data_IF_556226874719
#
_entry.id   IF_556226874719
#
_cell.length_a   1.000
_cell.length_b   1.000
_cell.length_c   1.000
_cell.angle_alpha   90.00
_cell.angle_beta   90.00
_cell.angle_gamma   90.00
#
_symmetry.space_group_name_H-M   'P 1'
#
loop_
_entity.id
_entity.type
_entity.pdbx_description
1 polymer ?
#
# COMPACT_ATOMS: atom_id res chain seq x y z
N UNK A 1 -8.94 7.51 -24.31
CA UNK A 1 -8.02 6.95 -23.10
C UNK A 1 -7.41 7.67 -22.58
N UNK A 2 -7.43 6.89 -20.95
CA UNK A 2 -6.37 7.65 -20.27
C UNK A 2 -5.24 7.08 -20.65
N UNK A 3 -4.51 8.48 -20.96
CA UNK A 3 -2.87 8.29 -21.03
C UNK A 3 -1.86 8.42 -20.05
N UNK A 4 -1.56 7.51 -19.74
CA UNK A 4 -0.63 7.33 -18.17
C UNK A 4 0.54 7.75 -18.63
N UNK A 5 1.38 7.92 -20.34
CA UNK A 5 2.38 8.67 -20.85
C UNK A 5 2.09 9.92 -20.85
N UNK A 6 0.94 10.68 -21.27
CA UNK A 6 1.01 11.85 -21.20
C UNK A 6 1.13 12.83 -20.33
N UNK A 7 1.47 14.00 -20.07
CA UNK A 7 1.61 15.23 -18.84
C UNK A 7 0.28 14.85 -17.90
N UNK A 8 0.97 15.81 -17.29
CA UNK A 8 -0.05 15.93 -15.69
C UNK A 8 -1.41 15.79 -16.11
N UNK A 9 -2.82 15.09 -15.63
CA UNK A 9 -3.91 15.25 -15.13
C UNK A 9 -4.18 14.95 -14.08
N UNK A 10 -4.04 16.98 -13.48
CA UNK A 10 -4.63 17.03 -11.54
C UNK A 10 -5.97 16.51 -11.55
N UNK A 11 -6.97 16.26 -12.24
CA UNK A 11 -8.35 16.02 -12.29
C UNK A 11 -8.17 14.46 -11.57
N UNK A 12 -7.61 13.67 -13.04
CA UNK A 12 -7.19 12.20 -12.41
C UNK A 12 -6.58 11.87 -11.11
N UNK A 13 -5.62 12.55 -10.96
CA UNK A 13 -4.47 12.50 -9.92
C UNK A 13 -5.25 12.38 -8.90
N UNK A 14 -5.82 13.57 -8.53
CA UNK A 14 -6.78 13.58 -7.33
C UNK A 14 -7.73 12.35 -6.97
N UNK A 15 -8.36 12.06 -8.07
CA UNK A 15 -9.31 11.27 -8.14
C UNK A 15 -8.50 10.11 -7.67
N UNK A 16 -7.76 9.75 -8.47
CA UNK A 16 -6.37 8.63 -8.01
C UNK A 16 -6.56 8.84 -6.69
N UNK A 17 -5.61 9.63 -5.80
CA UNK A 17 -5.69 9.60 -4.45
C UNK A 17 -7.08 9.61 -3.55
N UNK A 18 -8.12 9.85 -3.76
CA UNK A 18 -9.45 9.77 -3.25
C UNK A 18 -9.12 8.34 -3.20
N UNK A 19 -9.55 7.35 -4.48
CA UNK A 19 -9.64 6.07 -4.34
C UNK A 19 -9.11 5.49 -3.82
N UNK A 20 -7.38 6.07 -3.69
CA UNK A 20 -6.45 5.03 -2.67
C UNK A 20 -6.87 5.34 -1.43
N UNK A 21 -7.05 6.47 -0.67
CA UNK A 21 -8.08 6.70 0.02
C UNK A 21 -8.80 5.85 1.24
N UNK A 22 -10.22 5.71 0.22
CA UNK A 22 -11.13 4.83 0.33
C UNK A 22 -11.36 3.63 0.21
N UNK A 23 -9.59 3.36 -0.04
CA UNK A 23 -9.00 1.26 0.05
C UNK A 23 -9.41 0.76 -1.65
N UNK A 24 -9.40 1.20 -2.58
CA UNK A 24 -9.63 0.87 -3.65
C UNK A 24 -8.10 0.07 -4.15
N UNK A 25 -7.70 -0.97 -4.43
CA UNK A 25 -6.66 -1.53 -5.12
C UNK A 25 -6.29 -1.24 -6.56
N UNK A 26 -4.85 -1.21 -6.91
CA UNK A 26 -4.32 -0.90 -8.24
C UNK A 26 -5.19 -1.88 -9.06
N UNK A 27 -5.32 -2.82 -8.88
CA UNK A 27 -6.16 -4.24 -9.31
C UNK A 27 -7.70 -3.54 -10.05
N UNK A 28 -8.11 -3.18 -8.36
CA UNK A 28 -9.85 -2.48 -8.68
C UNK A 28 -9.62 -1.38 -9.71
N UNK A 29 -8.97 -0.56 -9.90
CA UNK A 29 -8.49 0.63 -10.90
C UNK A 29 -8.38 0.42 -12.11
N UNK A 30 -7.61 -0.35 -12.29
CA UNK A 30 -7.26 -1.10 -13.18
C UNK A 30 -8.83 -1.66 -14.18
N UNK A 31 -9.05 -2.49 -13.43
CA UNK A 31 -10.93 -3.16 -13.78
C UNK A 31 -11.61 -2.56 -13.73
N UNK A 32 -11.61 -0.94 -13.35
CA UNK A 32 -12.73 0.20 -13.54
C UNK A 32 -12.03 0.70 -14.86
N UNK A 33 -10.91 0.50 -15.49
CA UNK A 33 -10.64 1.56 -16.36
C UNK A 33 -10.44 0.43 -17.97
N UNK A 34 -10.13 -0.38 -17.83
CA UNK A 34 -10.23 -1.71 -18.83
C UNK A 34 -11.30 -3.01 -18.74
N UNK A 35 -12.19 -2.62 -17.86
CA UNK A 35 -13.27 -3.81 -17.25
C UNK A 35 -13.35 -4.86 -17.79
N UNK A 36 -13.51 -5.40 -18.57
CA UNK A 36 -13.14 -7.18 -18.92
C UNK A 36 -12.22 -7.38 -19.76
N UNK A 37 -11.06 -5.89 -20.26
CA UNK A 37 -9.82 -6.71 -21.01
C UNK A 37 -8.61 -6.13 -19.50
N UNK A 38 -8.93 -5.90 -18.10
CA UNK A 38 -8.07 -5.39 -17.03
C UNK A 38 -7.00 -6.86 -16.82
N UNK A 39 -5.49 -6.63 -17.31
CA UNK A 39 -4.59 -7.86 -17.30
C UNK A 39 -3.71 -7.20 -15.95
N UNK A 40 -2.70 -8.17 -15.79
CA UNK A 40 -1.99 -7.54 -14.62
C UNK A 40 -0.74 -6.42 -15.36
N UNK A 41 -0.82 -6.32 -16.34
CA UNK A 41 0.21 -5.12 -17.09
C UNK A 41 -0.45 -3.75 -17.03
N UNK A 42 -1.74 -4.09 -17.22
CA UNK A 42 -2.66 -2.63 -16.87
C UNK A 42 -2.55 -2.29 -15.16
N UNK A 43 -2.74 -3.03 -14.08
CA UNK A 43 -2.33 -3.28 -12.41
C UNK A 43 -1.38 -2.51 -12.48
N UNK A 44 -0.18 -2.80 -13.24
CA UNK A 44 1.34 -2.30 -13.24
C UNK A 44 1.07 -1.15 -13.45
N UNK A 45 0.52 -0.78 -14.92
CA UNK A 45 0.80 0.24 -15.37
C UNK A 45 0.35 1.71 -14.52
N UNK A 46 -0.87 1.53 -13.96
CA UNK A 46 -1.51 2.10 -12.18
C UNK A 46 -0.81 2.20 -11.62
N UNK A 47 0.13 1.31 -11.23
CA UNK A 47 1.02 1.32 -9.86
C UNK A 47 2.30 1.84 -10.23
N UNK A 48 2.71 2.44 -11.48
CA UNK A 48 3.94 2.73 -11.99
C UNK A 48 3.17 4.48 -12.25
N UNK A 49 2.26 4.56 -12.70
CA UNK A 49 1.47 5.81 -12.36
C UNK A 49 1.63 6.76 -11.28
N UNK A 50 0.64 6.04 -10.27
CA UNK A 50 0.29 6.34 -9.02
C UNK A 50 1.86 6.61 -8.42
N UNK A 51 2.88 5.91 -8.39
CA UNK A 51 4.05 6.11 -7.77
C UNK A 51 5.08 7.33 -8.18
N UNK A 52 5.10 7.27 -9.59
CA UNK A 52 5.48 8.61 -10.38
C UNK A 52 5.36 10.09 -10.04
N UNK A 53 3.59 9.86 -9.47
CA UNK A 53 3.26 11.03 -8.89
C UNK A 53 3.13 11.52 -7.36
N UNK A 54 3.71 10.50 -6.81
CA UNK A 54 4.12 10.21 -5.08
C UNK A 54 2.47 10.23 -4.35
N UNK A 55 2.12 9.71 -4.91
CA UNK A 55 0.41 8.58 -4.58
C UNK A 55 0.77 7.66 -3.62
N UNK A 56 1.63 8.02 -2.89
CA UNK A 56 2.33 6.78 -1.93
C UNK A 56 1.46 6.42 -0.85
N UNK A 57 1.41 5.26 0.30
CA UNK A 57 0.59 5.10 1.53
C UNK A 57 1.82 6.02 2.38
N UNK A 58 1.56 6.53 3.62
CA UNK A 58 2.67 6.79 4.79
C UNK A 58 2.23 5.36 5.82
N UNK A 59 3.82 5.31 6.79
CA UNK A 59 3.36 4.14 7.56
C UNK A 59 3.43 4.74 8.84
N UNK A 60 2.02 4.40 9.40
CA UNK A 60 1.64 5.02 10.62
C UNK A 60 2.32 4.04 11.92
N UNK A 61 2.36 4.29 13.32
CA UNK A 61 2.74 3.67 14.25
C UNK A 61 1.20 3.59 15.16
N UNK A 62 1.53 2.55 15.58
CA UNK A 62 0.08 2.28 16.93
C UNK A 62 0.32 2.75 18.59
N UNK A 63 0.66 3.47 18.84
CA UNK A 63 1.11 4.26 19.43
C UNK A 63 0.43 3.96 21.29
N UNK A 64 -0.89 3.28 20.91
CA UNK A 64 -2.40 3.31 22.20
C UNK A 64 -2.63 4.56 22.55
N UNK A 65 -1.81 5.75 22.03
CA UNK A 65 -2.44 7.12 22.72
C UNK A 65 -2.90 8.53 21.85
N UNK A 66 -3.12 7.30 20.48
CA UNK A 66 -3.13 8.72 19.54
C UNK A 66 -2.27 9.85 18.97
N UNK A 67 -0.59 9.35 19.41
CA UNK A 67 -0.11 10.27 19.26
C UNK A 67 0.43 11.20 20.35
N UNK A 68 -0.12 10.91 21.97
CA UNK A 68 0.23 11.93 23.28
C UNK A 68 1.81 11.59 23.37
N UNK A 69 2.13 10.61 23.43
CA UNK A 69 3.60 10.25 23.45
C UNK A 69 4.27 9.62 22.73
N UNK A 70 5.52 9.14 22.71
CA UNK A 70 6.18 8.59 21.23
C UNK A 70 6.12 6.95 22.23
N UNK A 71 5.98 6.61 20.97
CA UNK A 71 5.69 4.84 20.95
C UNK A 71 7.41 4.50 21.22
N UNK A 72 7.60 3.88 21.80
CA UNK A 72 8.86 2.79 22.11
C UNK A 72 8.90 1.39 21.08
N UNK A 73 7.69 1.27 20.62
CA UNK A 73 7.32 -0.05 19.83
C UNK A 73 7.29 0.19 18.01
N UNK A 74 7.52 -0.75 17.66
CA UNK A 74 7.26 -0.37 15.86
C UNK A 74 5.71 -1.28 15.13
N UNK A 75 4.89 -1.23 15.83
CA UNK A 75 3.80 -1.83 15.31
C UNK A 75 3.13 -0.78 14.53
N UNK A 76 3.38 -1.38 13.48
CA UNK A 76 2.87 -0.48 11.88
C UNK A 76 1.45 -0.94 11.02
N UNK A 77 1.64 0.02 10.62
CA UNK A 77 0.52 -0.24 9.42
C UNK A 77 0.76 0.73 8.29
N UNK A 78 0.10 0.88 7.38
CA UNK A 78 -0.01 1.71 5.95
C UNK A 78 -1.37 2.41 5.88
N UNK A 79 -1.68 3.67 5.28
CA UNK A 79 -2.80 4.52 5.16
C UNK A 79 -2.26 5.59 4.19
N UNK A 80 -2.95 5.86 2.85
CA UNK A 80 -3.09 6.87 2.32
C UNK A 80 -3.80 8.07 2.69
N UNK A 81 -4.04 7.87 4.30
CA UNK A 81 -4.77 9.29 4.65
C UNK A 81 -3.68 9.85 5.85
N UNK A 82 -2.66 9.42 5.33
CA UNK A 82 -0.90 10.05 5.60
C UNK A 82 -0.48 11.17 5.51
N UNK A 83 0.39 12.06 5.73
CA UNK A 83 1.34 12.84 5.12
C UNK A 83 2.48 12.65 5.18
N UNK A 84 3.05 11.83 6.45
CA UNK A 84 4.48 11.82 6.40
C UNK A 84 4.75 10.03 7.48
N UNK A 85 5.81 9.39 6.96
CA UNK A 85 5.54 8.37 8.13
C UNK A 85 6.60 8.41 10.11
N UNK A 86 5.37 8.24 10.21
CA UNK A 86 5.99 7.78 11.75
C UNK A 86 7.39 7.28 12.11
N UNK A 87 8.02 6.53 11.27
CA UNK A 87 9.26 6.08 11.85
C UNK A 87 10.43 6.46 10.80
N UNK A 88 11.94 6.43 11.59
CA UNK A 88 12.77 6.38 10.28
C UNK A 88 13.24 5.16 10.10
N UNK A 89 13.77 5.10 9.03
CA UNK A 89 14.63 3.81 8.38
C UNK A 89 15.79 3.88 8.43
N UNK A 90 16.47 3.04 9.08
CA UNK A 90 17.81 3.16 8.94
C UNK A 90 18.47 3.49 8.27
N UNK A 91 18.20 2.43 7.14
CA UNK A 91 18.87 2.87 5.17
C UNK A 91 20.09 1.58 5.10
N UNK A 92 20.12 0.90 6.30
CA UNK A 92 21.91 0.01 6.41
C UNK A 92 21.43 -1.10 5.41
N UNK A 93 20.56 -1.19 4.80
CA UNK A 93 20.46 -2.44 3.32
C UNK A 93 20.11 -3.70 4.73
N UNK A 94 20.02 -3.88 6.08
CA UNK A 94 20.39 -5.35 6.76
C UNK A 94 18.72 -5.62 7.02
N UNK A 95 18.04 -5.28 6.71
CA UNK A 95 16.60 -5.86 6.74
C UNK A 95 16.29 -6.88 6.33
N UNK A 96 15.60 -7.60 7.11
CA UNK A 96 14.84 -8.87 6.43
C UNK A 96 13.67 -8.83 6.37
N UNK A 97 12.79 -9.18 5.37
CA UNK A 97 11.64 -10.08 5.09
C UNK A 97 10.71 -11.42 5.60
N UNK A 98 10.11 -11.14 6.46
CA UNK A 98 9.34 -12.38 6.56
C UNK A 98 7.96 -12.20 6.34
N UNK A 99 7.05 -13.06 5.35
CA UNK A 99 6.09 -13.42 4.66
C UNK A 99 5.33 -14.14 5.67
N UNK A 100 4.29 -13.40 6.59
CA UNK A 100 3.11 -14.21 7.61
C UNK A 100 2.42 -15.79 6.30
N UNK A 101 1.55 -16.37 6.99
CA UNK A 101 0.76 -17.15 6.05
C UNK A 101 -0.25 -16.69 5.59
N UNK A 102 -0.91 -15.58 6.29
CA UNK A 102 -2.52 -14.98 6.40
C UNK A 102 -3.10 -15.41 7.30
N UNK A 103 -4.81 -15.48 6.85
CA UNK A 103 -5.68 -15.71 7.13
C UNK A 103 -5.57 -17.80 7.89
N UNK A 104 -5.99 -18.09 8.60
CA UNK A 104 -6.40 -19.47 8.65
C UNK A 104 -7.37 -20.07 7.48
N UNK A 105 -7.11 -21.10 7.64
CA UNK A 105 -7.86 -21.86 6.03
C UNK A 105 -7.77 -23.70 6.41
N UNK A 106 -8.17 -24.28 5.77
CA UNK A 106 -8.57 -25.64 5.35
C UNK A 106 -7.29 -25.94 4.44
N UNK A 107 -5.97 -26.45 5.16
CA UNK A 107 -4.58 -26.42 4.65
C UNK A 107 -4.02 -25.53 5.05
N UNK A 108 -3.95 -24.92 5.95
CA UNK A 108 -3.08 -23.75 6.17
C UNK A 108 -3.51 -22.90 7.75
N UNK A 109 -3.04 -23.81 8.74
CA UNK A 109 -3.37 -23.45 10.25
C UNK A 109 -2.26 -23.20 11.06
N UNK A 110 -1.82 -23.62 11.98
CA UNK A 110 -0.67 -23.08 13.05
C UNK A 110 0.45 -23.02 12.62
N UNK A 111 0.87 -24.45 11.94
CA UNK A 111 1.59 -24.94 11.62
C UNK A 111 3.07 -24.05 10.60
N UNK A 112 1.89 -23.23 10.31
CA UNK A 112 3.10 -21.96 9.57
C UNK A 112 3.24 -21.20 10.14
N UNK A 113 2.35 -20.52 11.41
CA UNK A 113 2.93 -19.51 12.55
C UNK A 113 4.25 -20.08 13.20
N UNK A 114 4.21 -21.10 13.57
CA UNK A 114 5.33 -21.84 14.21
C UNK A 114 6.43 -21.81 13.41
N UNK A 115 6.48 -21.97 12.10
CA UNK A 115 8.18 -21.68 11.22
C UNK A 115 8.42 -20.47 11.10
N UNK A 116 7.38 -19.20 11.10
CA UNK A 116 7.58 -18.54 11.01
C UNK A 116 8.24 -17.53 11.83
N UNK A 117 7.85 -17.81 13.52
CA UNK A 117 8.81 -17.50 14.90
C UNK A 117 9.76 -18.34 14.97
#
# INVERSE_FOLDING_TARGET
SLDFESGSNPGFDELLKTAKQQGFSDFQIARALWKEDADENNQAAVRAYRKKRGIVPAVKQIDTLAAEYPAQTNYLYLTYNGVENDVHYLGDHRSVIVLGSGAYRIGSSVEFDWCSV
#
